data_IF_722994769926
#
_entry.id   IF_722994769926
#
_cell.length_a   1.000
_cell.length_b   1.000
_cell.length_c   1.000
_cell.angle_alpha   90.00
_cell.angle_beta   90.00
_cell.angle_gamma   90.00
#
_symmetry.space_group_name_H-M   'P 1'
#
loop_
_entity.id
_entity.type
_entity.pdbx_description
1 polymer ?
#
# COMPACT_ATOMS: atom_id res chain seq x y z
N UNK A 1 -6.70 -20.27 3.09
CA UNK A 1 -8.11 -19.32 2.86
C UNK A 1 -8.91 -20.41 2.03
N UNK A 2 -10.13 -20.07 2.80
CA UNK A 2 -11.79 -19.98 1.84
C UNK A 2 -12.11 -19.93 0.51
N UNK A 3 -12.63 -19.87 -0.19
CA UNK A 3 -12.83 -19.36 -1.47
C UNK A 3 -13.48 -18.11 -1.23
N UNK A 4 -14.46 -17.65 0.14
CA UNK A 4 -14.71 -16.65 0.13
C UNK A 4 -13.99 -15.89 0.83
N UNK A 5 -13.03 -16.28 1.84
CA UNK A 5 -11.88 -15.31 2.29
C UNK A 5 -10.78 -14.79 1.28
N UNK A 6 -10.69 -15.55 0.07
CA UNK A 6 -9.67 -14.87 -0.89
C UNK A 6 -10.73 -14.18 -1.64
N UNK A 7 -12.08 -14.12 -2.63
CA UNK A 7 -12.43 -12.89 -2.23
C UNK A 7 -13.01 -12.03 -1.80
N UNK A 8 -12.58 -11.67 -0.32
CA UNK A 8 -12.38 -10.99 0.52
C UNK A 8 -11.52 -10.55 0.67
N UNK A 9 -10.63 -10.87 0.51
CA UNK A 9 -8.82 -10.44 0.53
C UNK A 9 -8.44 -9.88 -1.06
N UNK A 10 -8.80 -10.63 -2.14
CA UNK A 10 -8.93 -9.53 -2.99
C UNK A 10 -9.76 -8.33 -3.49
N UNK A 11 -10.51 -8.11 -3.23
CA UNK A 11 -11.48 -6.95 -2.94
C UNK A 11 -10.70 -5.88 -1.89
N UNK A 12 -10.61 -6.14 -0.94
CA UNK A 12 -9.89 -5.34 0.05
C UNK A 12 -8.12 -4.57 -0.35
N UNK A 13 -8.01 -5.49 -0.73
CA UNK A 13 -6.91 -5.43 -1.72
C UNK A 13 -6.36 -4.22 -2.92
N UNK A 14 -7.72 -4.67 -3.64
CA UNK A 14 -8.19 -3.69 -5.00
C UNK A 14 -8.67 -2.46 -4.14
N UNK A 15 -9.61 -2.45 -3.03
CA UNK A 15 -9.85 -1.06 -2.58
C UNK A 15 -9.00 -0.16 -1.60
N UNK A 16 -7.85 -1.02 -1.32
CA UNK A 16 -7.20 -0.07 -0.38
C UNK A 16 -5.83 0.07 -1.63
N UNK A 17 -5.59 -0.78 -2.87
CA UNK A 17 -4.74 0.30 -3.48
C UNK A 17 -5.01 1.32 -4.09
N UNK A 18 -6.46 1.14 -4.60
CA UNK A 18 -7.21 2.42 -5.22
C UNK A 18 -7.76 3.45 -4.60
N UNK A 19 -7.51 3.50 -2.97
CA UNK A 19 -7.45 4.62 -1.82
C UNK A 19 -5.95 5.20 -1.82
N UNK A 20 -4.58 4.80 -1.94
CA UNK A 20 -3.71 4.78 -1.76
C UNK A 20 -3.27 5.54 -3.22
N UNK A 21 -3.73 5.25 -4.53
CA UNK A 21 -3.32 5.85 -5.44
C UNK A 21 -4.03 7.28 -5.55
N UNK A 22 -5.56 7.40 -5.03
CA UNK A 22 -5.95 8.47 -5.24
C UNK A 22 -5.70 9.74 -3.78
N UNK A 23 -5.62 9.25 -2.70
CA UNK A 23 -5.31 10.15 -2.17
C UNK A 23 -3.36 10.73 -1.80
N UNK A 24 -2.93 9.78 -2.29
CA UNK A 24 -1.32 9.86 -2.23
C UNK A 24 -0.55 10.30 -3.40
N UNK A 25 -1.24 10.46 -4.51
CA UNK A 25 -0.54 10.56 -6.04
C UNK A 25 0.04 10.30 -6.78
N UNK A 26 0.16 8.93 -6.24
CA UNK A 26 0.90 7.44 -6.60
C UNK A 26 0.81 6.75 -8.16
N UNK A 27 2.05 6.79 -8.79
CA UNK A 27 1.94 6.29 -10.30
C UNK A 27 1.11 4.53 -10.81
N UNK A 28 1.73 4.10 -9.35
CA UNK A 28 1.18 2.23 -9.33
C UNK A 28 1.30 2.09 -7.54
N UNK A 29 1.12 1.10 -7.78
CA UNK A 29 0.88 -0.19 -6.23
C UNK A 29 1.88 -1.03 -6.89
N UNK A 30 2.93 -1.83 -6.01
CA UNK A 30 3.43 -2.97 -5.78
C UNK A 30 2.91 -3.33 -5.35
N UNK A 31 1.94 -5.04 -5.38
CA UNK A 31 1.37 -5.57 -4.79
C UNK A 31 2.09 -7.40 -4.34
N UNK A 32 2.54 -7.44 -3.29
CA UNK A 32 3.25 -8.84 -2.99
C UNK A 32 2.78 -9.30 -1.35
N UNK A 33 2.91 -10.69 -1.57
CA UNK A 33 2.77 -11.64 -0.60
C UNK A 33 3.80 -12.56 -0.59
N UNK A 34 4.91 -12.15 0.64
CA UNK A 34 6.10 -12.83 1.17
C UNK A 34 5.79 -13.77 2.46
N UNK A 35 6.25 -14.46 2.70
CA UNK A 35 6.02 -15.54 3.85
C UNK A 35 7.46 -16.38 4.68
N UNK A 36 8.53 -15.66 4.08
CA UNK A 36 9.62 -16.46 4.66
C UNK A 36 10.14 -16.51 6.30
N UNK A 37 9.83 -14.62 6.85
CA UNK A 37 9.85 -14.39 7.85
C UNK A 37 8.63 -14.25 8.77
N UNK A 38 8.09 -14.27 8.16
CA UNK A 38 6.55 -14.23 9.50
C UNK A 38 5.03 -15.33 8.56
N UNK A 39 5.24 -16.32 10.10
CA UNK A 39 4.07 -17.31 8.66
C UNK A 39 2.57 -16.43 8.56
N UNK A 40 2.04 -15.37 9.59
CA UNK A 40 0.78 -14.78 9.46
C UNK A 40 0.67 -13.87 8.01
N UNK A 41 -0.31 -14.82 7.10
CA UNK A 41 -0.43 -13.92 6.11
C UNK A 41 -0.74 -12.89 6.35
N UNK A 42 -0.02 -11.87 5.11
CA UNK A 42 -0.35 -10.51 4.82
C UNK A 42 0.42 -10.06 3.67
N UNK A 43 0.20 -9.18 3.53
CA UNK A 43 0.83 -8.71 1.79
C UNK A 43 1.05 -6.81 1.97
N UNK A 44 1.94 -6.78 1.28
CA UNK A 44 2.62 -5.43 1.19
C UNK A 44 1.81 -4.12 -0.25
N UNK A 45 1.64 -3.60 0.02
CA UNK A 45 0.98 -2.48 -1.17
C UNK A 45 1.93 -1.42 -0.72
N UNK A 46 3.12 -1.52 -1.79
CA UNK A 46 4.17 0.00 -2.26
C UNK A 46 3.60 0.77 -3.05
N UNK A 47 3.24 1.99 -2.63
CA UNK A 47 3.48 3.02 -4.01
C UNK A 47 5.14 3.30 -4.07
N UNK A 48 4.71 3.05 -5.34
CA UNK A 48 5.78 3.88 -6.53
C UNK A 48 5.15 5.59 -6.84
N UNK A 49 6.05 6.29 -5.66
CA UNK A 49 5.58 8.13 -5.98
C UNK A 49 6.58 8.88 -7.16
N UNK A 50 5.90 10.04 -7.80
CA UNK A 50 6.50 10.31 -8.86
C UNK A 50 7.84 11.43 -8.31
N UNK A 51 8.96 11.20 -9.58
CA UNK A 51 9.68 11.31 -8.99
C UNK A 51 10.67 10.43 -8.04
N UNK A 52 10.29 9.19 -7.73
CA UNK A 52 11.46 8.00 -7.01
C UNK A 52 12.22 7.81 -8.23
N UNK A 53 13.80 7.62 -7.69
CA UNK A 53 14.45 7.39 -8.75
C UNK A 53 14.53 5.82 -9.16
N UNK A 54 15.04 6.26 -10.14
CA UNK A 54 14.63 4.40 -11.02
C UNK A 54 15.09 3.17 -10.73
N UNK A 55 16.76 3.65 -10.10
CA UNK A 55 17.19 2.93 -9.05
C UNK A 55 16.66 1.82 -8.18
N UNK A 56 15.28 3.06 -7.57
CA UNK A 56 14.66 2.43 -6.15
C UNK A 56 13.40 2.22 -6.49
N UNK A 57 13.33 1.58 -7.68
CA UNK A 57 11.61 1.43 -8.14
C UNK A 57 11.14 -0.07 -7.71
N UNK A 58 12.06 -0.79 -7.10
CA UNK A 58 11.71 -2.31 -6.67
C UNK A 58 10.90 -2.08 -5.58
N UNK A 59 10.16 -2.73 -5.31
CA UNK A 59 9.40 -3.40 -3.51
C UNK A 59 9.84 -2.72 -2.62
N UNK A 60 11.22 -3.21 -2.33
CA UNK A 60 11.96 -2.94 -0.92
C UNK A 60 12.82 -2.06 -1.56
N UNK A 61 13.41 -1.53 -2.55
CA UNK A 61 14.55 -1.03 -2.85
C UNK A 61 14.77 0.34 -2.35
N UNK A 62 13.42 0.99 -2.14
CA UNK A 62 13.37 2.24 -1.28
C UNK A 62 13.87 2.68 0.13
N UNK A 63 13.96 1.48 0.77
CA UNK A 63 15.06 1.13 1.93
C UNK A 63 16.11 1.33 2.05
N UNK A 64 16.54 1.27 0.22
CA UNK A 64 18.03 1.34 0.23
C UNK A 64 18.45 2.84 -0.14
N UNK A 65 17.62 3.77 -0.41
CA UNK A 65 17.38 5.26 -0.34
C UNK A 65 17.20 6.02 1.21
N UNK A 66 18.87 6.60 0.80
CA UNK A 66 19.39 7.04 2.33
C UNK A 66 18.85 8.36 2.16
N UNK A 67 18.16 9.47 1.43
CA UNK A 67 17.57 11.02 1.49
C UNK A 67 16.06 10.18 0.71
N UNK A 68 15.58 9.20 1.21
CA UNK A 68 13.98 8.46 1.21
C UNK A 68 13.68 9.85 2.38
N UNK A 69 12.51 10.66 1.97
CA UNK A 69 10.87 10.97 2.52
C UNK A 69 10.79 9.98 3.74
N UNK A 70 10.96 10.58 4.50
CA UNK A 70 10.23 9.24 6.01
C UNK A 70 9.42 10.17 6.59
N UNK A 71 8.11 8.91 6.34
CA UNK A 71 7.41 10.08 7.41
C UNK A 71 7.23 9.50 9.26
N UNK A 72 7.21 10.87 9.66
CA UNK A 72 6.83 10.50 11.06
C UNK A 72 5.51 9.81 11.73
N UNK A 73 5.10 9.80 13.02
CA UNK A 73 3.99 8.88 13.48
C UNK A 73 2.61 9.89 13.22
N UNK A 74 2.95 11.19 13.26
CA UNK A 74 1.82 11.94 12.91
C UNK A 74 1.50 11.87 12.22
N UNK A 75 2.22 12.01 10.28
CA UNK A 75 2.00 11.81 8.89
C UNK A 75 1.87 10.38 8.93
N UNK A 76 1.78 9.47 9.32
CA UNK A 76 1.42 8.06 9.26
C UNK A 76 -0.15 8.02 9.84
N UNK A 77 -0.85 8.77 10.90
CA UNK A 77 -2.01 8.68 11.01
C UNK A 77 -2.71 9.62 10.24
N UNK A 78 -1.82 10.62 10.02
CA UNK A 78 -3.15 11.96 8.88
C UNK A 78 -3.16 10.68 7.61
N UNK A 79 -2.25 9.45 7.29
CA UNK A 79 -2.16 8.92 6.06
C UNK A 79 -3.70 7.95 6.00
N UNK A 80 -3.17 7.35 7.12
CA UNK A 80 -4.16 6.61 7.80
C UNK A 80 -5.35 6.90 7.71
N UNK A 81 -5.76 7.47 8.22
CA UNK A 81 -7.21 8.24 8.08
C UNK A 81 -7.79 8.92 6.33
N UNK A 82 -7.04 9.54 6.17
CA UNK A 82 -7.27 9.64 4.77
C UNK A 82 -7.81 8.96 3.52
N UNK A 83 -7.06 7.35 3.81
CA UNK A 83 -7.32 5.97 3.35
C UNK A 83 -8.69 5.61 3.98
N UNK A 84 -8.59 5.66 5.06
CA UNK A 84 -9.74 5.12 5.62
C UNK A 84 -11.04 6.17 4.90
N UNK A 85 -11.17 7.56 5.02
CA UNK A 85 -12.12 8.13 4.66
C UNK A 85 -12.31 7.61 3.15
N UNK A 86 -11.47 7.63 2.69
CA UNK A 86 -11.67 7.11 1.19
C UNK A 86 -12.12 5.77 1.01
N UNK A 87 -12.25 4.66 1.58
CA UNK A 87 -12.40 3.88 1.45
C UNK A 87 -14.21 3.32 2.15
N UNK A 88 -14.56 4.26 3.57
CA UNK A 88 -15.70 4.48 3.45
C UNK A 88 -16.65 5.01 3.08
N UNK A 89 -16.40 6.43 2.13
CA UNK A 89 -16.94 6.89 1.08
C UNK A 89 -17.28 6.39 -0.13
N UNK A 90 -16.12 5.61 -0.25
CA UNK A 90 -16.51 4.41 -1.75
C UNK A 90 -16.47 3.02 -1.20
N UNK A 91 -17.44 2.65 -0.28
CA UNK A 91 -17.79 1.51 0.47
C UNK A 91 -18.35 0.14 -0.57
N UNK A 92 -19.15 0.74 -1.65
CA UNK A 92 -19.66 -0.13 -2.54
C UNK A 92 -19.05 0.23 -4.02
N UNK A 93 -18.00 0.79 -4.40
CA UNK A 93 -17.40 0.64 -5.36
C UNK A 93 -16.46 -0.89 -5.07
#
# INVERSE_FOLDING_TARGET
MTLEEAKAFGVIMARVSKAIMECEKTEHIYSLASGNSVPHLHMHLVPRYPNTPKQFWGPNDVYDWEDAPMGDNSEVVKLCTRIRAYVERNAYE
#
